data_IF_026446217897
#
_entry.id   IF_026446217897
#
_cell.length_a   1.000
_cell.length_b   1.000
_cell.length_c   1.000
_cell.angle_alpha   90.00
_cell.angle_beta   90.00
_cell.angle_gamma   90.00
#
_symmetry.space_group_name_H-M   'P 1'
#
loop_
_entity.id
_entity.type
_entity.pdbx_description
1 polymer ?
#
# COMPACT_ATOMS: atom_id res chain seq x y z
N UNK A 1 10.66 -4.45 -37.84
CA UNK A 1 9.37 -3.96 -37.70
C UNK A 1 9.11 -3.08 -36.81
N UNK A 2 8.36 -2.25 -37.70
CA UNK A 2 7.64 -1.13 -37.60
C UNK A 2 6.41 -1.21 -36.51
N UNK A 3 6.58 -1.02 -35.07
CA UNK A 3 5.46 -0.52 -34.83
C UNK A 3 4.79 0.17 -34.51
N UNK A 4 3.78 0.41 -35.10
CA UNK A 4 2.55 1.75 -35.44
C UNK A 4 2.83 2.49 -34.16
N UNK A 5 2.82 3.78 -34.47
CA UNK A 5 2.64 5.17 -33.27
C UNK A 5 1.38 4.68 -32.61
N UNK A 6 0.71 4.33 -32.97
CA UNK A 6 -0.87 3.98 -32.15
C UNK A 6 -0.52 2.65 -31.01
N UNK A 7 0.28 1.65 -32.15
CA UNK A 7 0.45 0.49 -30.88
C UNK A 7 1.76 0.81 -29.90
N UNK A 8 2.60 2.14 -30.12
CA UNK A 8 3.57 2.27 -29.15
C UNK A 8 2.99 3.55 -28.27
N UNK A 9 1.99 3.86 -28.18
CA UNK A 9 1.37 4.67 -27.52
C UNK A 9 0.33 3.92 -26.68
N UNK A 10 -0.24 3.04 -26.94
CA UNK A 10 -0.83 2.19 -26.11
C UNK A 10 -0.46 1.09 -25.52
N UNK A 11 0.87 0.57 -25.62
CA UNK A 11 2.19 0.02 -25.06
C UNK A 11 2.46 0.63 -23.71
N UNK A 12 2.93 2.04 -24.05
CA UNK A 12 3.12 3.05 -22.99
C UNK A 12 2.43 3.11 -22.02
N UNK A 13 0.67 3.95 -22.52
CA UNK A 13 0.17 4.29 -21.72
C UNK A 13 -0.47 2.90 -20.79
N UNK A 14 -0.65 1.96 -21.07
CA UNK A 14 -0.93 0.49 -20.25
C UNK A 14 0.37 0.49 -18.96
N UNK A 15 1.83 0.84 -19.72
CA UNK A 15 3.05 0.47 -18.63
C UNK A 15 2.76 0.95 -17.92
N UNK A 16 2.12 2.86 -17.93
CA UNK A 16 2.12 4.29 -16.97
C UNK A 16 0.71 3.48 -15.74
N UNK A 17 -0.16 2.95 -16.51
CA UNK A 17 -1.38 2.93 -15.80
C UNK A 17 -1.22 1.54 -14.95
N UNK A 18 0.03 0.46 -15.13
CA UNK A 18 -0.04 -0.35 -14.35
C UNK A 18 0.92 -0.15 -13.12
N UNK A 19 1.94 0.86 -13.41
CA UNK A 19 2.60 1.53 -12.16
C UNK A 19 2.10 2.35 -11.54
N UNK A 20 0.67 3.04 -12.15
CA UNK A 20 -0.35 3.45 -11.26
C UNK A 20 -0.90 3.14 -10.45
N UNK A 21 -0.99 1.74 -10.95
CA UNK A 21 -2.15 1.04 -10.12
C UNK A 21 -1.45 0.50 -8.82
N UNK A 22 -0.02 0.60 -8.43
CA UNK A 22 0.46 -0.15 -8.05
C UNK A 22 1.09 1.42 -6.86
N UNK A 23 0.82 2.41 -6.63
CA UNK A 23 0.73 3.58 -5.86
C UNK A 23 -0.38 2.96 -4.83
N UNK A 24 -1.32 2.62 -5.42
CA UNK A 24 -2.80 2.24 -4.13
C UNK A 24 -1.79 1.53 -2.89
N UNK A 25 -1.00 0.73 -3.54
CA UNK A 25 -0.19 0.03 -2.10
C UNK A 25 1.09 0.84 -1.29
N UNK A 26 1.72 2.09 -1.91
CA UNK A 26 2.11 3.20 -1.34
C UNK A 26 1.36 3.49 -0.72
N UNK A 27 0.12 4.12 -0.91
CA UNK A 27 -0.89 4.74 0.43
C UNK A 27 -0.82 4.51 1.42
N UNK A 28 -0.37 2.38 1.36
CA UNK A 28 -0.72 1.97 2.60
C UNK A 28 0.31 2.63 3.12
N UNK A 29 1.86 2.01 2.27
CA UNK A 29 3.22 2.14 3.34
C UNK A 29 3.34 3.53 4.15
N UNK A 30 2.33 4.46 3.61
CA UNK A 30 2.59 6.14 4.04
C UNK A 30 1.95 6.11 5.69
N UNK A 31 0.70 5.58 5.76
CA UNK A 31 -0.09 5.12 7.20
C UNK A 31 0.94 4.57 7.88
N UNK A 32 1.92 3.69 7.67
CA UNK A 32 2.82 3.00 8.86
C UNK A 32 4.30 4.20 8.98
N UNK A 33 4.48 4.83 8.01
CA UNK A 33 5.74 5.71 8.21
C UNK A 33 5.64 6.78 9.33
N UNK A 34 4.43 7.16 9.00
CA UNK A 34 3.66 8.00 10.45
C UNK A 34 3.87 7.67 11.86
N UNK A 35 3.66 6.18 12.09
CA UNK A 35 3.49 5.86 13.56
C UNK A 35 5.15 5.42 13.46
N UNK A 36 6.03 5.26 12.54
CA UNK A 36 7.67 4.95 12.53
C UNK A 36 7.72 3.37 12.26
N UNK A 37 6.69 2.67 13.01
CA UNK A 37 6.58 1.17 12.66
C UNK A 37 6.04 0.08 11.64
N UNK A 38 6.43 -0.36 11.51
CA UNK A 38 6.75 -1.60 10.22
C UNK A 38 6.91 -3.37 10.68
N UNK A 39 5.78 -4.32 10.13
CA UNK A 39 5.63 -5.28 10.77
C UNK A 39 7.01 -6.20 9.42
N UNK A 40 8.00 -7.26 10.28
CA UNK A 40 8.41 -7.59 9.73
C UNK A 40 8.24 -8.12 8.13
N UNK A 41 7.53 -8.80 7.51
CA UNK A 41 6.41 -9.11 6.32
C UNK A 41 6.37 -8.20 5.47
N UNK A 42 6.14 -6.92 6.12
CA UNK A 42 5.85 -5.65 5.05
C UNK A 42 7.09 -5.24 4.61
N UNK A 43 8.41 -5.21 5.41
CA UNK A 43 9.64 -4.84 5.11
C UNK A 43 9.90 -6.05 4.12
N UNK A 44 9.38 -7.30 4.09
CA UNK A 44 9.62 -7.84 2.96
C UNK A 44 8.96 -7.84 1.67
N UNK A 45 7.91 -7.12 1.84
CA UNK A 45 6.92 -6.44 0.58
C UNK A 45 7.18 -5.13 -0.14
N UNK A 46 7.75 -3.93 0.80
CA UNK A 46 8.42 -3.19 0.46
C UNK A 46 9.70 -3.44 0.10
N UNK A 47 10.72 -4.24 0.21
CA UNK A 47 11.90 -4.91 -0.39
C UNK A 47 11.70 -4.89 -1.73
N UNK A 48 10.42 -5.84 -1.56
CA UNK A 48 9.69 -6.37 -2.75
C UNK A 48 9.74 -5.29 -3.59
N UNK A 49 8.93 -4.52 -3.69
CA UNK A 49 8.17 -3.31 -4.43
C UNK A 49 9.75 -2.47 -4.75
N UNK A 50 10.64 -2.23 -3.95
CA UNK A 50 12.04 -1.58 -3.83
C UNK A 50 12.08 -2.06 -5.04
N UNK A 51 12.57 -3.38 -5.31
CA UNK A 51 13.14 -4.17 -6.71
C UNK A 51 12.22 -4.04 -7.85
N UNK A 52 10.87 -4.16 -7.78
CA UNK A 52 10.25 -4.11 -8.47
C UNK A 52 10.56 -2.43 -9.61
N UNK A 53 10.29 -1.48 -8.58
CA UNK A 53 10.24 0.00 -9.05
C UNK A 53 12.15 0.08 -9.14
N UNK A 54 12.94 -0.04 -8.85
CA UNK A 54 14.34 -0.22 -9.19
C UNK A 54 14.73 -0.78 -10.33
N UNK A 55 13.93 -1.74 -11.05
CA UNK A 55 14.13 -2.53 -12.56
C UNK A 55 13.06 -1.62 -13.24
N UNK A 56 11.99 -1.20 -13.26
CA UNK A 56 11.07 0.06 -13.54
C UNK A 56 12.53 1.03 -13.50
N UNK A 57 12.86 1.61 -12.90
CA UNK A 57 13.64 2.91 -13.15
C UNK A 57 14.74 2.65 -13.85
N UNK A 58 15.24 1.54 -13.83
CA UNK A 58 16.70 1.38 -14.81
C UNK A 58 15.62 1.31 -16.34
N UNK A 59 14.63 0.11 -16.76
CA UNK A 59 14.36 0.64 -17.75
C UNK A 59 13.95 1.73 -18.37
N UNK A 60 13.39 2.85 -17.42
CA UNK A 60 12.78 3.73 -18.21
C UNK A 60 14.27 4.42 -18.64
N UNK A 61 15.14 4.78 -17.59
CA UNK A 61 16.29 5.58 -17.81
C UNK A 61 17.17 5.24 -19.48
N UNK A 62 17.03 3.55 -19.84
CA UNK A 62 17.77 3.04 -21.07
C UNK A 62 16.70 3.77 -22.24
N UNK A 63 15.30 3.24 -22.00
CA UNK A 63 14.37 3.98 -23.29
C UNK A 63 14.72 5.53 -23.65
N UNK A 64 14.77 6.23 -22.36
CA UNK A 64 14.98 7.95 -22.33
C UNK A 64 16.49 7.94 -23.32
N UNK A 65 17.42 7.44 -22.97
CA UNK A 65 18.93 6.55 -23.71
C UNK A 65 18.34 6.79 -25.06
N UNK A 66 17.90 5.35 -25.23
CA UNK A 66 17.60 5.38 -26.76
C UNK A 66 16.71 5.84 -27.74
N UNK A 67 16.60 6.95 -27.08
CA UNK A 67 15.01 7.92 -27.68
C UNK A 67 16.16 9.29 -27.91
N UNK A 68 17.03 9.79 -26.86
CA UNK A 68 18.09 9.99 -27.74
C UNK A 68 19.40 10.37 -28.45
N UNK A 69 19.52 8.70 -28.06
CA UNK A 69 20.43 8.63 -29.70
C UNK A 69 19.71 7.88 -30.60
N UNK A 70 18.49 8.19 -30.77
CA UNK A 70 17.64 8.20 -31.77
C UNK A 70 17.07 6.84 -32.52
N UNK A 71 17.51 6.07 -31.35
CA UNK A 71 17.30 4.34 -31.93
C UNK A 71 15.72 4.10 -31.67
N UNK A 72 15.25 4.58 -31.34
CA UNK A 72 13.65 4.82 -30.55
C UNK A 72 13.31 5.84 -31.52
N UNK A 73 11.93 5.58 -32.46
CA UNK A 73 11.20 7.26 -32.96
C UNK A 73 9.81 6.63 -33.39
N UNK A 74 8.89 7.31 -32.94
CA UNK A 74 7.63 7.28 -33.97
C UNK A 74 7.38 7.97 -35.02
N UNK A 75 8.45 8.83 -35.05
CA UNK A 75 8.31 10.13 -36.42
C UNK A 75 9.65 9.38 -37.36
N UNK A 76 9.66 9.11 -38.49
CA UNK A 76 10.79 8.91 -39.23
C UNK A 76 11.29 10.58 -39.52
N UNK A 77 13.07 10.24 -39.48
CA UNK A 77 13.43 11.58 -39.49
C UNK A 77 14.99 11.77 -39.85
N UNK A 78 15.19 12.11 -40.71
CA UNK A 78 16.76 12.22 -41.44
C UNK A 78 17.63 13.39 -40.74
N UNK A 79 18.70 13.16 -40.69
CA UNK A 79 20.10 14.11 -40.49
C UNK A 79 20.32 15.35 -41.27
N UNK A 80 20.52 16.60 -41.05
CA UNK A 80 20.64 17.40 -41.58
C UNK A 80 22.39 17.47 -41.54
N UNK A 81 23.19 18.59 -42.35
CA UNK A 81 24.27 18.48 -42.21
C UNK A 81 24.86 18.68 -41.14
N UNK A 82 24.14 19.76 -39.82
CA UNK A 82 24.27 20.32 -38.78
C UNK A 82 24.42 19.07 -37.53
N UNK A 83 24.11 17.88 -38.28
CA UNK A 83 23.48 16.91 -37.29
C UNK A 83 21.86 16.90 -36.87
N UNK A 84 21.26 17.95 -37.10
CA UNK A 84 19.78 17.84 -36.12
C UNK A 84 18.80 17.02 -36.75
N UNK A 85 17.82 16.56 -36.42
CA UNK A 85 16.57 15.74 -37.22
C UNK A 85 15.93 16.84 -38.05
N UNK A 86 15.42 16.19 -38.72
CA UNK A 86 14.38 16.82 -39.66
C UNK A 86 13.39 16.09 -39.80
N UNK A 87 12.22 16.58 -40.12
CA UNK A 87 10.74 15.82 -40.54
C UNK A 87 11.28 15.32 -42.02
N UNK A 88 10.03 14.93 -42.53
CA UNK A 88 9.87 14.62 -44.09
C UNK A 88 9.71 16.17 -45.01
N UNK A 89 9.22 17.04 -44.05
CA UNK A 89 8.64 18.63 -44.73
C UNK A 89 9.76 19.66 -44.29
N UNK A 90 11.73 19.17 -43.63
CA UNK A 90 12.72 19.98 -43.70
C UNK A 90 12.61 20.75 -42.27
N UNK A 91 11.07 20.30 -41.84
CA UNK A 91 10.83 21.16 -40.14
C UNK A 91 12.18 20.13 -39.07
N UNK A 92 12.58 21.16 -38.59
CA UNK A 92 13.81 20.70 -37.42
C UNK A 92 12.91 19.95 -36.30
N UNK A 93 13.16 18.92 -35.85
CA UNK A 93 12.26 17.96 -34.94
C UNK A 93 13.39 18.63 -33.48
N UNK A 94 12.20 19.28 -32.60
CA UNK A 94 13.07 19.89 -31.70
C UNK A 94 12.76 18.39 -30.71
N UNK A 95 13.49 17.28 -30.66
CA UNK A 95 13.52 16.14 -29.40
C UNK A 95 13.25 16.45 -27.96
N UNK A 96 13.37 17.49 -27.71
CA UNK A 96 12.77 17.72 -26.06
C UNK A 96 11.49 17.86 -25.87
N UNK A 97 10.72 18.36 -27.00
CA UNK A 97 9.11 18.67 -27.15
C UNK A 97 8.51 17.22 -27.85
N UNK A 98 9.30 16.73 -28.44
CA UNK A 98 8.49 15.36 -29.38
C UNK A 98 7.41 14.58 -28.35
N UNK A 99 6.69 13.77 -28.50
CA UNK A 99 5.92 13.00 -27.83
C UNK A 99 6.85 11.26 -27.99
N UNK A 100 8.01 11.39 -28.65
CA UNK A 100 8.81 10.37 -28.59
C UNK A 100 9.85 10.30 -26.88
N UNK A 101 10.07 11.65 -26.56
CA UNK A 101 10.67 12.04 -25.62
C UNK A 101 9.62 12.37 -24.32
N UNK A 102 8.55 13.07 -24.52
CA UNK A 102 7.47 13.17 -23.57
C UNK A 102 7.14 12.05 -22.58
N UNK A 103 7.04 10.97 -23.69
CA UNK A 103 6.00 9.36 -23.38
C UNK A 103 6.82 8.64 -22.08
N UNK A 104 8.37 9.02 -22.54
CA UNK A 104 9.62 8.09 -21.74
C UNK A 104 10.02 8.68 -20.51
N UNK A 105 9.93 10.35 -20.65
CA UNK A 105 9.87 11.15 -19.48
C UNK A 105 9.56 11.11 -18.80
N UNK A 106 7.97 11.03 -19.06
CA UNK A 106 6.77 10.76 -18.33
C UNK A 106 7.23 9.39 -17.57
N UNK A 107 7.28 8.50 -18.14
CA UNK A 107 7.99 6.96 -17.70
C UNK A 107 8.79 6.91 -16.42
N UNK A 108 10.00 7.11 -16.37
CA UNK A 108 10.52 7.90 -15.95
C UNK A 108 10.56 9.00 -14.58
N UNK A 109 9.83 9.57 -14.66
CA UNK A 109 9.19 10.22 -13.42
C UNK A 109 8.19 9.72 -12.81
N UNK A 110 7.41 8.78 -13.01
CA UNK A 110 6.29 7.91 -12.71
C UNK A 110 6.85 6.61 -12.04
N UNK A 111 8.19 6.42 -12.72
CA UNK A 111 9.19 5.05 -12.17
C UNK A 111 10.09 5.59 -10.48
N UNK A 112 10.71 7.03 -10.57
CA UNK A 112 11.16 7.60 -9.80
C UNK A 112 10.54 7.86 -8.57
N UNK A 113 9.37 8.52 -8.62
CA UNK A 113 8.60 9.01 -7.61
C UNK A 113 7.84 7.95 -6.69
N UNK A 114 7.81 6.84 -6.89
CA UNK A 114 7.74 5.58 -5.71
C UNK A 114 8.99 4.88 -5.29
N UNK A 115 9.67 5.34 -6.50
CA UNK A 115 11.32 4.11 -5.76
C UNK A 115 11.95 5.42 -4.46
N UNK A 116 11.62 6.25 -5.01
CA UNK A 116 12.20 7.41 -3.51
C UNK A 116 11.17 7.24 -2.53
N UNK A 117 9.79 7.21 -2.87
CA UNK A 117 9.33 6.73 -1.67
C UNK A 117 9.16 5.74 -0.84
N UNK A 118 9.35 4.45 -1.34
CA UNK A 118 9.35 3.39 -0.55
C UNK A 118 11.13 3.16 -0.36
N UNK A 119 11.95 3.64 -0.74
CA UNK A 119 13.32 3.73 0.05
C UNK A 119 13.50 4.20 1.06
N UNK A 120 12.78 5.62 1.15
CA UNK A 120 12.34 6.66 2.13
C UNK A 120 11.72 6.08 3.60
N UNK A 121 10.39 5.37 3.54
CA UNK A 121 9.72 4.32 4.03
C UNK A 121 10.99 3.78 4.61
N UNK A 122 11.49 2.63 3.89
CA UNK A 122 12.67 1.23 4.41
C UNK A 122 13.55 2.03 5.38
N UNK A 123 14.00 3.24 5.33
CA UNK A 123 15.18 3.97 5.56
C UNK A 123 14.56 4.44 7.19
N UNK A 124 13.66 5.09 7.36
CA UNK A 124 13.21 5.83 8.34
C UNK A 124 12.29 5.26 9.35
N UNK A 125 11.72 3.93 9.18
CA UNK A 125 11.06 3.04 9.96
C UNK A 125 11.98 1.78 10.42
N UNK A 126 10.86 1.57 12.13
CA UNK A 126 11.62 0.84 13.31
C UNK A 126 10.85 -0.55 12.70
N UNK A 127 11.37 -1.72 12.52
CA UNK A 127 10.86 -3.14 12.68
C UNK A 127 10.16 -3.36 13.60
N UNK A 128 8.95 -3.50 13.95
CA UNK A 128 8.82 -4.06 14.84
C UNK A 128 8.46 -5.96 14.72
N UNK A 129 8.33 -6.62 15.79
CA UNK A 129 8.42 -7.78 15.77
C UNK A 129 6.89 -8.46 15.31
N UNK A 130 7.57 -9.65 15.00
CA UNK A 130 6.37 -10.58 15.02
C UNK A 130 5.05 -10.67 15.95
N UNK A 131 3.91 -10.52 16.22
CA UNK A 131 3.32 -10.72 17.05
C UNK A 131 2.97 -12.02 16.86
N UNK A 132 2.94 -13.25 18.18
CA UNK A 132 3.88 -14.41 17.98
C UNK A 132 2.09 -15.02 18.94
N UNK A 133 2.00 -16.12 18.22
CA UNK A 133 1.08 -16.48 18.74
C UNK A 133 0.76 -16.74 20.50
N UNK A 134 1.81 -17.27 20.77
CA UNK A 134 1.96 -17.60 22.28
C UNK A 134 1.89 -16.35 23.37
N UNK A 135 2.05 -15.17 22.69
CA UNK A 135 2.23 -13.80 23.17
C UNK A 135 0.40 -13.23 23.41
N UNK A 136 -0.53 -13.81 22.16
CA UNK A 136 -1.64 -13.70 22.57
C UNK A 136 -2.19 -14.55 23.28
N UNK A 137 -1.93 -15.03 23.33
CA UNK A 137 -2.30 -16.47 24.88
C UNK A 137 -1.61 -16.14 25.99
N UNK A 138 -0.53 -15.89 26.24
CA UNK A 138 -0.16 -14.95 27.58
C UNK A 138 -0.75 -13.49 27.73
N UNK A 139 -1.25 -12.59 26.65
CA UNK A 139 -1.98 -12.08 26.67
C UNK A 139 -3.26 -11.79 27.49
N UNK A 140 -3.90 -12.72 26.78
CA UNK A 140 -5.10 -13.38 27.19
C UNK A 140 -5.67 -13.78 28.09
N UNK A 141 -4.48 -14.51 29.21
CA UNK A 141 -4.57 -15.46 30.10
C UNK A 141 -4.04 -14.50 31.64
N UNK A 142 -3.15 -13.18 31.38
CA UNK A 142 -3.10 -12.25 32.11
C UNK A 142 -3.50 -10.92 32.47
N UNK A 143 -4.14 -10.83 31.34
CA UNK A 143 -5.17 -9.28 31.27
C UNK A 143 -6.57 -9.16 31.01
N UNK A 144 -6.98 -8.71 31.66
CA UNK A 144 -8.71 -8.51 31.56
C UNK A 144 -8.45 -7.17 30.83
N UNK A 145 -9.83 -6.89 30.19
CA UNK A 145 -10.67 -6.08 29.75
C UNK A 145 -11.76 -5.99 29.08
N UNK A 146 -12.26 -4.67 28.91
CA UNK A 146 -13.80 -4.42 28.40
C UNK A 146 -14.67 -4.47 27.10
N UNK A 147 -14.72 -5.33 26.61
CA UNK A 147 -15.03 -5.76 25.17
C UNK A 147 -15.61 -4.63 24.78
N UNK A 148 -16.72 -4.41 25.45
CA UNK A 148 -17.78 -3.37 24.90
C UNK A 148 -17.31 -2.14 24.86
N UNK A 149 -15.89 -1.69 25.53
CA UNK A 149 -15.40 -0.31 25.31
C UNK A 149 -14.52 -0.74 24.35
N UNK A 150 -14.01 -1.52 23.66
CA UNK A 150 -13.04 -1.84 22.84
C UNK A 150 -13.56 -1.85 21.67
N UNK A 151 -14.75 -2.58 21.39
CA UNK A 151 -16.29 -2.47 20.42
C UNK A 151 -16.33 -0.85 20.30
N UNK A 152 -16.54 0.09 21.00
CA UNK A 152 -17.08 1.59 20.73
C UNK A 152 -15.36 2.03 20.74
N UNK A 153 -14.36 1.84 20.52
CA UNK A 153 -13.46 2.60 20.17
C UNK A 153 -13.41 3.02 18.81
N UNK A 154 -12.80 3.67 18.41
CA UNK A 154 -12.58 4.48 17.14
C UNK A 154 -11.68 5.35 16.78
N UNK A 155 -11.35 5.27 14.91
CA UNK A 155 -10.57 6.21 14.84
C UNK A 155 -11.47 7.87 13.79
N UNK A 156 -10.75 8.92 13.50
CA UNK A 156 -11.25 9.71 12.89
C UNK A 156 -10.80 9.80 11.40
N UNK A 157 -11.19 9.33 10.30
CA UNK A 157 -10.39 10.10 9.03
C UNK A 157 -10.95 11.68 8.87
N UNK A 158 -9.60 12.26 8.83
CA UNK A 158 -9.99 13.34 8.87
C UNK A 158 -9.96 13.89 7.40
N UNK A 159 -11.01 14.42 7.11
CA UNK A 159 -10.82 14.90 5.45
C UNK A 159 -9.85 16.08 5.02
N UNK A 160 -9.53 15.51 3.54
CA UNK A 160 -8.44 16.04 3.13
C UNK A 160 -8.47 18.10 2.89
N UNK A 161 -7.58 18.30 3.88
CA UNK A 161 -7.60 19.58 4.03
C UNK A 161 -7.58 20.67 2.40
N UNK A 162 -7.65 19.86 1.34
CA UNK A 162 -7.86 20.56 -0.05
C UNK A 162 -9.11 20.60 0.02
N UNK A 163 -10.16 20.33 0.56
CA UNK A 163 -11.85 20.67 -0.44
C UNK A 163 -12.59 21.47 1.05
N UNK A 164 -12.84 22.47 1.14
CA UNK A 164 -13.24 24.19 1.32
C UNK A 164 -15.08 23.58 1.70
N UNK A 165 -15.05 22.62 1.84
CA UNK A 165 -16.93 22.28 1.90
C UNK A 165 -17.27 20.89 3.22
N UNK A 166 -17.29 21.49 4.28
CA UNK A 166 -18.76 20.68 4.77
C UNK A 166 -18.10 19.15 4.61
N UNK A 167 -17.14 18.42 4.69
CA UNK A 167 -16.69 17.17 5.48
C UNK A 167 -16.84 17.04 5.91
N UNK A 168 -18.06 16.19 6.65
CA UNK A 168 -18.11 15.38 7.74
C UNK A 168 -16.84 14.50 8.67
N UNK A 169 -16.33 14.74 9.70
CA UNK A 169 -15.47 13.85 9.94
C UNK A 169 -16.31 12.28 10.12
N UNK A 170 -15.46 11.80 9.27
CA UNK A 170 -15.56 10.34 9.24
C UNK A 170 -15.35 9.19 10.42
N UNK A 171 -16.26 8.89 11.65
CA UNK A 171 -16.09 8.19 12.64
C UNK A 171 -16.22 6.42 12.26
N UNK A 172 -14.34 6.13 12.04
CA UNK A 172 -14.60 4.24 12.03
C UNK A 172 -14.90 3.55 13.74
N UNK A 173 -15.53 3.20 13.79
CA UNK A 173 -15.79 2.53 15.11
C UNK A 173 -15.51 1.01 14.61
N UNK A 174 -14.66 0.36 15.82
CA UNK A 174 -14.38 -0.65 15.49
C UNK A 174 -14.96 -1.79 15.51
N UNK A 175 -16.44 -2.05 15.71
CA UNK A 175 -17.59 -3.06 15.96
C UNK A 175 -17.47 -2.88 14.52
N UNK A 176 -18.15 -1.73 14.10
CA UNK A 176 -18.71 -1.84 12.41
C UNK A 176 -17.37 -1.92 11.51
N UNK A 177 -16.33 -1.63 12.01
CA UNK A 177 -15.02 -1.55 11.10
C UNK A 177 -14.92 -3.30 10.92
N UNK A 178 -14.87 -3.90 12.16
CA UNK A 178 -14.16 -5.53 12.13
C UNK A 178 -15.54 -6.25 11.57
N UNK A 179 -16.55 -5.70 11.94
CA UNK A 179 -17.72 -7.15 11.49
C UNK A 179 -17.82 -7.19 9.90
N UNK A 180 -17.52 -6.34 8.89
CA UNK A 180 -16.95 -5.97 7.17
C UNK A 180 -16.42 -7.05 7.00
N UNK A 181 -15.59 -7.74 8.33
CA UNK A 181 -14.69 -8.96 8.05
C UNK A 181 -15.64 -9.89 7.19
N UNK A 182 -16.71 -9.95 8.04
CA UNK A 182 -18.14 -11.43 7.73
C UNK A 182 -17.86 -11.33 6.10
N UNK A 183 -18.29 -10.40 5.34
CA UNK A 183 -18.43 -10.78 4.02
C UNK A 183 -17.17 -11.83 3.34
N UNK A 184 -16.31 -12.62 3.79
CA UNK A 184 -15.26 -13.34 3.97
C UNK A 184 -15.62 -14.12 4.50
N UNK A 185 -16.39 -14.29 5.85
CA UNK A 185 -16.74 -15.87 6.13
C UNK A 185 -17.26 -16.93 5.43
N UNK A 186 -18.03 -16.79 4.79
CA UNK A 186 -18.95 -17.30 3.21
C UNK A 186 -17.87 -17.66 2.51
N UNK A 187 -16.51 -17.06 2.05
CA UNK A 187 -16.39 -17.21 0.71
C UNK A 187 -15.21 -17.98 1.37
N UNK A 188 -13.93 -18.14 2.68
CA UNK A 188 -13.13 -18.58 2.52
C UNK A 188 -12.10 -18.29 4.42
N UNK A 189 -12.86 -19.12 5.05
CA UNK A 189 -12.27 -19.00 6.42
C UNK A 189 -10.70 -18.57 6.86
N UNK A 190 -9.66 -19.24 5.74
CA UNK A 190 -8.27 -18.36 5.83
C UNK A 190 -8.71 -17.12 5.52
N UNK A 191 -9.06 -16.43 4.24
CA UNK A 191 -9.14 -15.22 3.89
C UNK A 191 -10.42 -14.17 5.44
N UNK A 192 -10.98 -14.65 5.62
CA UNK A 192 -11.53 -14.33 6.85
C UNK A 192 -11.09 -14.32 8.06
N UNK A 193 -10.16 -15.15 8.54
CA UNK A 193 -9.31 -14.58 9.66
C UNK A 193 -7.99 -13.55 9.16
N UNK A 194 -7.80 -13.95 8.35
CA UNK A 194 -6.72 -12.95 7.66
C UNK A 194 -6.99 -11.70 7.74
N UNK A 195 -8.25 -11.22 7.18
CA UNK A 195 -9.20 -9.96 7.46
C UNK A 195 -8.98 -9.05 8.74
N UNK A 196 -9.45 -10.42 9.69
CA UNK A 196 -9.12 -9.41 10.98
C UNK A 196 -8.17 -9.29 11.39
N UNK A 197 -7.11 -10.16 11.28
CA UNK A 197 -6.00 -9.64 11.88
C UNK A 197 -5.63 -8.51 11.30
N UNK A 198 -5.50 -8.46 9.63
CA UNK A 198 -5.22 -6.52 8.88
C UNK A 198 -6.18 -5.83 9.59
N UNK A 199 -7.41 -6.13 9.82
CA UNK A 199 -8.11 -4.84 10.42
C UNK A 199 -7.86 -4.53 11.95
N UNK A 200 -7.74 -5.21 12.55
CA UNK A 200 -7.04 -5.33 13.77
C UNK A 200 -5.77 -4.06 14.21
N UNK A 201 -5.02 -4.77 13.53
CA UNK A 201 -3.19 -3.93 12.86
C UNK A 201 -3.35 -2.89 12.89
N UNK A 202 -4.04 -2.48 11.74
CA UNK A 202 -4.65 -1.63 10.84
C UNK A 202 -5.12 -0.02 11.74
N UNK A 203 -6.38 -0.94 13.08
CA UNK A 203 -6.80 -0.01 13.36
C UNK A 203 -5.89 0.25 14.53
N UNK A 204 -4.97 -0.22 15.46
CA UNK A 204 -4.40 0.24 15.97
C UNK A 204 -3.17 0.66 15.69
N UNK A 205 -2.63 1.00 14.42
CA UNK A 205 -1.49 2.13 13.97
C UNK A 205 -2.79 2.77 13.43
N UNK A 206 -3.81 3.26 13.27
CA UNK A 206 -5.12 4.82 13.33
C UNK A 206 -4.54 5.04 14.67
N UNK A 207 -4.10 4.79 15.76
CA UNK A 207 -4.16 5.22 16.75
C UNK A 207 -5.32 5.61 17.37
N UNK A 208 -6.34 4.79 17.95
CA UNK A 208 -7.98 4.79 18.26
C UNK A 208 -7.99 5.83 19.33
N UNK A 209 -8.79 6.91 19.40
CA UNK A 209 -9.33 7.15 20.29
C UNK A 209 -10.26 6.34 21.60
N UNK A 210 -10.69 6.49 22.76
CA UNK A 210 -11.39 5.68 23.84
C UNK A 210 -10.90 4.28 23.98
N UNK A 211 -9.44 4.14 24.08
CA UNK A 211 -8.88 2.93 24.28
C UNK A 211 -9.11 2.49 25.72
N UNK A 212 -9.98 1.27 25.90
CA UNK A 212 -10.44 0.88 27.11
C UNK A 212 -8.87 0.96 27.91
N UNK A 213 -9.58 1.31 29.30
CA UNK A 213 -9.02 1.09 30.40
C UNK A 213 -8.16 -0.41 30.84
N UNK A 214 -7.03 -0.90 30.73
CA UNK A 214 -6.25 -2.17 31.27
C UNK A 214 -5.35 -2.14 31.66
N UNK A 215 -4.73 -3.51 32.72
CA UNK A 215 -3.79 -3.54 33.65
C UNK A 215 -2.56 -3.88 32.48
N UNK A 216 -2.27 -3.10 31.73
CA UNK A 216 -1.25 -3.45 31.20
C UNK A 216 -0.83 -2.19 30.18
N UNK A 217 0.55 -1.91 29.81
CA UNK A 217 1.34 -0.74 29.22
C UNK A 217 0.53 -0.84 27.48
N UNK A 218 -0.03 0.56 27.80
CA UNK A 218 -0.51 0.73 26.29
C UNK A 218 0.16 0.87 24.85
N UNK A 219 0.72 0.06 24.86
CA UNK A 219 1.78 -0.47 23.89
C UNK A 219 1.29 -1.10 22.36
N UNK A 220 1.84 -0.83 21.26
CA UNK A 220 1.06 -1.44 19.95
C UNK A 220 0.95 -2.63 20.16
N UNK A 221 1.89 -3.44 20.68
CA UNK A 221 1.76 -5.04 20.94
C UNK A 221 0.95 -5.46 21.50
N UNK A 222 0.70 -4.85 22.94
CA UNK A 222 -0.26 -5.02 23.74
C UNK A 222 -1.63 -4.95 23.48
N UNK A 223 -1.95 -3.82 22.47
CA UNK A 223 -3.04 -3.06 22.12
C UNK A 223 -3.62 -4.15 21.12
N UNK A 224 -2.86 -4.91 19.87
CA UNK A 224 -2.97 -5.51 19.10
C UNK A 224 -3.58 -6.93 19.77
N UNK A 225 -3.16 -7.30 20.26
CA UNK A 225 -3.25 -8.35 21.59
C UNK A 225 -4.90 -8.04 22.13
N UNK A 226 -5.05 -7.31 22.61
CA UNK A 226 -6.47 -7.13 23.32
C UNK A 226 -7.20 -7.09 21.91
N UNK A 227 -7.11 -5.98 21.05
CA UNK A 227 -8.00 -6.05 20.04
C UNK A 227 -8.65 -7.24 18.94
N UNK A 228 -7.15 -8.34 18.67
CA UNK A 228 -7.23 -9.40 18.76
C UNK A 228 -8.30 -10.39 18.96
N UNK A 229 -8.49 -10.24 21.05
CA UNK A 229 -9.09 -11.31 21.31
C UNK A 229 -10.51 -10.48 21.60
N UNK A 230 -10.39 -9.58 21.23
CA UNK A 230 -12.02 -8.77 21.76
C UNK A 230 -12.72 -8.76 20.29
N UNK A 231 -11.84 -8.90 18.83
CA UNK A 231 -12.39 -9.35 17.61
C UNK A 231 -13.19 -10.67 17.84
N UNK A 232 -12.94 -11.86 18.36
CA UNK A 232 -13.55 -12.98 18.41
C UNK A 232 -15.17 -12.88 18.99
N UNK A 233 -14.70 -12.20 20.24
CA UNK A 233 -16.39 -11.70 20.87
C UNK A 233 -17.16 -11.07 20.22
N UNK A 234 -16.25 -9.81 19.79
CA UNK A 234 -17.53 -9.19 18.62
C UNK A 234 -18.03 -9.94 17.51
N UNK A 235 -17.39 -10.60 16.86
CA UNK A 235 -17.64 -11.45 15.42
C UNK A 235 -18.72 -12.84 15.89
N UNK A 236 -18.31 -13.26 17.05
CA UNK A 236 -19.37 -14.00 17.58
C UNK A 236 -20.51 -13.58 17.77
N UNK A 237 -20.90 -12.01 18.55
CA UNK A 237 -22.26 -11.97 18.92
C UNK A 237 -23.18 -12.54 17.03
N UNK A 238 -22.19 -11.91 16.52
CA UNK A 238 -23.28 -11.80 14.88
C UNK A 238 -23.03 -13.31 14.13
N UNK A 239 -22.28 -14.24 14.47
CA UNK A 239 -21.98 -15.50 13.99
C UNK A 239 -23.02 -16.67 14.57
N UNK A 240 -24.11 -17.21 13.73
CA UNK A 240 -24.23 -18.61 14.06
C UNK A 240 -23.17 -19.83 14.05
N UNK A 241 -21.98 -19.96 13.48
CA UNK A 241 -20.93 -20.54 13.87
C UNK A 241 -19.47 -19.90 14.56
N UNK A 242 -19.74 -20.41 15.86
CA UNK A 242 -18.73 -19.86 16.57
C UNK A 242 -17.61 -19.26 15.75
N UNK A 243 -16.41 -18.82 16.26
CA UNK A 243 -15.12 -18.49 16.08
C UNK A 243 -14.41 -19.06 17.45
N UNK A 244 -13.32 -19.39 17.46
CA UNK A 244 -12.43 -19.68 18.78
C UNK A 244 -10.83 -18.84 18.46
N UNK A 245 -10.21 -18.38 19.30
CA UNK A 245 -8.91 -17.34 19.16
C UNK A 245 -8.34 -18.57 18.91
N UNK A 246 -8.15 -20.13 19.15
CA UNK A 246 -7.11 -21.20 18.62
C UNK A 246 -7.20 -20.39 17.14
N UNK A 247 -8.46 -21.09 16.21
CA UNK A 247 -8.47 -21.28 14.90
C UNK A 247 -7.85 -19.70 14.27
N UNK A 248 -8.09 -18.40 15.15
CA UNK A 248 -7.68 -17.38 14.45
C UNK A 248 -6.02 -17.21 14.69
N UNK A 249 -5.64 -17.76 15.70
CA UNK A 249 -4.25 -18.16 15.88
C UNK A 249 -3.21 -19.02 15.14
N UNK A 250 -3.93 -19.73 15.09
CA UNK A 250 -3.39 -20.83 13.87
C UNK A 250 -2.99 -20.01 12.46
N UNK A 251 -3.89 -19.12 12.26
CA UNK A 251 -3.97 -17.82 10.92
C UNK A 251 -2.73 -17.03 11.13
N UNK A 252 -2.77 -16.66 12.58
CA UNK A 252 -1.58 -15.47 12.84
C UNK A 252 -0.25 -16.03 12.08
N UNK A 253 0.54 -17.46 12.18
CA UNK A 253 1.44 -18.00 11.28
C UNK A 253 0.66 -17.94 9.73
N UNK A 254 2.20 -16.94 9.51
CA UNK A 254 1.97 -16.36 7.94
C UNK A 254 0.97 -15.54 7.14
N UNK A 255 0.74 -14.75 8.19
CA UNK A 255 0.19 -13.46 7.82
C UNK A 255 0.67 -12.16 8.53
N UNK A 256 2.12 -11.54 8.28
CA UNK A 256 1.51 -10.08 8.75
C UNK A 256 1.73 -9.06 7.88
N UNK A 257 0.18 -8.24 7.74
CA UNK A 257 -0.13 -6.90 6.83
C UNK A 257 1.23 -6.15 7.55
#
# INVERSE_FOLDING_TARGET
MEISRSAFLVIFLFILFFIWSTYITLFKLRIWHLNRDIYVTNKKTMIFYLGFYLISLILSIIIVVLVLKGLIYTIEYTFDEKGNRIAKDNEVINVYTSIDFLLPALYLLTSLIPFCLVLYYLLNSKVSEYIKPDEVLIFYDNYSFNIDEVAKSYYVLKPSKTKKGNQVEKTVVYESYISSSLIFFKLSKKLFYKNIIKKTVSFVLYSPYAIPNGLFEKNHKNLICMYLIASISILNKLLVQKITLEELLKNLKGLTY
#
